data_IF_473594134236
#
_entry.id   IF_473594134236
#
_cell.length_a   1.000
_cell.length_b   1.000
_cell.length_c   1.000
_cell.angle_alpha   90.00
_cell.angle_beta   90.00
_cell.angle_gamma   90.00
#
_symmetry.space_group_name_H-M   'P 1'
#
loop_
_entity.id
_entity.type
_entity.pdbx_description
1 polymer ?
#
# COMPACT_ATOMS: atom_id res chain seq x y z
N UNK A 1 -15.34 14.97 -5.71
CA UNK A 1 -14.26 15.64 -5.53
C UNK A 1 -13.92 14.13 -4.62
N UNK A 2 -12.55 13.17 -4.80
CA UNK A 2 -11.61 12.48 -4.21
C UNK A 2 -11.13 12.83 -2.96
N UNK A 3 -11.61 12.38 -1.39
CA UNK A 3 -11.17 12.95 -0.30
C UNK A 3 -9.61 11.63 -0.01
N UNK A 4 -8.62 12.54 1.12
CA UNK A 4 -7.41 12.04 1.48
C UNK A 4 -8.35 11.05 2.41
N UNK A 5 -7.54 9.85 2.60
CA UNK A 5 -7.53 8.79 3.88
C UNK A 5 -6.40 9.54 4.66
N UNK A 6 -6.49 9.51 5.84
CA UNK A 6 -5.27 9.97 6.56
C UNK A 6 -5.73 9.60 8.32
N UNK A 7 -5.03 8.65 8.87
CA UNK A 7 -5.56 7.91 10.04
C UNK A 7 -6.93 7.44 10.15
N UNK A 8 -6.99 6.59 9.38
CA UNK A 8 -8.10 6.01 8.70
C UNK A 8 -9.72 6.86 8.63
N UNK A 9 -9.37 8.15 8.67
CA UNK A 9 -10.60 9.41 8.01
C UNK A 9 -10.82 10.22 6.83
N UNK A 10 -11.82 10.00 6.03
CA UNK A 10 -11.49 11.01 5.10
C UNK A 10 -11.50 12.11 4.98
N UNK A 11 -10.85 12.64 4.26
CA UNK A 11 -10.50 14.25 4.93
C UNK A 11 -10.71 14.96 3.75
N UNK A 12 -11.44 16.00 3.54
CA UNK A 12 -11.93 16.70 2.33
C UNK A 12 -11.07 18.43 2.84
N UNK A 13 -9.74 18.08 2.06
CA UNK A 13 -9.22 19.68 1.98
C UNK A 13 -9.40 20.74 1.24
N UNK A 14 -9.37 21.71 1.70
CA UNK A 14 -9.66 22.97 1.34
C UNK A 14 -8.89 23.56 0.45
N UNK A 15 -8.70 23.08 -0.58
CA UNK A 15 -7.50 22.96 -1.64
C UNK A 15 -8.47 23.21 -3.05
N UNK A 16 -8.03 24.38 -4.20
CA UNK A 16 -8.25 23.96 -5.62
C UNK A 16 -8.13 22.17 -5.85
N UNK A 17 -9.01 22.08 -6.50
CA UNK A 17 -9.00 20.61 -7.59
C UNK A 17 -8.55 20.35 -8.71
N UNK A 18 -8.38 19.26 -9.36
CA UNK A 18 -8.43 19.17 -10.56
C UNK A 18 -9.35 18.17 -11.15
N UNK A 19 -9.85 18.34 -12.08
CA UNK A 19 -10.70 17.06 -13.01
C UNK A 19 -9.89 16.00 -13.29
N UNK A 20 -10.51 14.92 -12.89
CA UNK A 20 -10.35 13.91 -13.17
C UNK A 20 -11.07 12.70 -14.51
N UNK A 21 -9.72 12.81 -16.02
CA UNK A 21 -10.77 12.57 -16.82
C UNK A 21 -10.75 11.16 -17.40
N UNK A 22 -11.64 10.31 -17.61
CA UNK A 22 -11.47 8.87 -18.32
C UNK A 22 -10.49 9.68 -19.92
N UNK A 23 -9.54 8.88 -19.99
CA UNK A 23 -8.41 9.57 -21.69
C UNK A 23 -9.04 8.76 -22.48
N UNK A 24 -9.96 8.18 -22.69
CA UNK A 24 -10.62 7.22 -23.95
C UNK A 24 -11.83 7.68 -24.44
N UNK A 25 -12.89 8.70 -23.38
CA UNK A 25 -14.34 9.36 -23.95
C UNK A 25 -13.56 10.30 -23.66
N UNK A 26 -13.00 11.40 -23.05
CA UNK A 26 -12.76 12.39 -22.34
C UNK A 26 -13.68 13.18 -21.43
N UNK A 27 -14.38 12.23 -20.66
CA UNK A 27 -15.43 12.25 -19.69
C UNK A 27 -15.06 13.01 -18.40
N UNK A 28 -15.64 13.79 -17.68
CA UNK A 28 -14.94 14.26 -16.05
C UNK A 28 -15.36 13.00 -14.90
N UNK A 29 -14.51 12.34 -14.86
CA UNK A 29 -14.89 11.26 -13.69
C UNK A 29 -15.19 11.74 -12.48
N UNK A 30 -14.53 12.70 -12.01
CA UNK A 30 -14.21 13.15 -10.92
C UNK A 30 -13.44 14.40 -10.20
N UNK A 31 -12.69 14.81 -9.16
CA UNK A 31 -12.46 15.94 -8.87
C UNK A 31 -11.15 15.42 -7.91
N UNK A 32 -9.92 15.43 -8.23
CA UNK A 32 -8.88 15.74 -7.20
C UNK A 32 -7.98 16.25 -6.65
N UNK A 33 -8.07 16.65 -5.47
CA UNK A 33 -7.97 17.97 -4.48
C UNK A 33 -6.10 17.89 -4.77
N UNK A 34 -5.81 19.44 -4.91
CA UNK A 34 -4.25 19.76 -4.55
C UNK A 34 -3.72 19.69 -3.28
N UNK A 35 -3.78 18.96 -2.89
CA UNK A 35 -2.54 18.62 -1.74
C UNK A 35 -1.76 19.41 -1.60
N UNK A 36 -1.45 20.00 -0.55
CA UNK A 36 -0.21 20.99 -0.53
C UNK A 36 0.48 19.84 0.95
N UNK A 37 1.66 20.79 1.12
CA UNK A 37 3.04 20.19 2.60
C UNK A 37 1.98 20.19 3.86
N UNK A 38 0.61 20.69 4.08
CA UNK A 38 0.04 21.10 5.21
C UNK A 38 -0.71 19.32 5.45
N UNK A 39 -1.36 18.96 4.25
CA UNK A 39 -1.76 17.64 3.97
C UNK A 39 -0.92 16.55 4.05
N UNK A 40 0.13 16.68 3.48
CA UNK A 40 1.43 15.79 3.24
C UNK A 40 1.90 15.55 4.93
N UNK A 41 2.01 16.66 5.35
CA UNK A 41 2.73 16.53 7.44
C UNK A 41 1.69 15.84 8.05
N UNK A 42 0.07 15.74 7.94
CA UNK A 42 -0.48 15.53 8.37
C UNK A 42 -0.55 13.51 8.27
N UNK A 43 -0.29 13.54 6.87
CA UNK A 43 -0.79 11.97 6.61
C UNK A 43 0.94 11.48 7.18
N UNK A 44 1.98 12.36 7.03
CA UNK A 44 3.58 11.91 7.58
C UNK A 44 3.79 11.51 8.95
N UNK A 45 2.73 12.30 9.80
CA UNK A 45 3.13 12.74 11.24
C UNK A 45 1.98 11.24 11.98
N UNK A 46 0.62 11.30 11.10
CA UNK A 46 -0.34 9.89 11.43
C UNK A 46 0.42 8.72 11.04
N UNK A 47 1.27 8.53 10.37
CA UNK A 47 2.46 6.95 10.14
C UNK A 47 3.19 6.47 11.12
N UNK A 48 3.82 8.45 11.23
CA UNK A 48 5.16 7.85 12.30
C UNK A 48 4.35 7.66 13.80
N UNK A 49 3.37 8.34 13.74
CA UNK A 49 2.85 7.91 15.38
C UNK A 49 2.31 6.57 15.19
N UNK A 50 1.35 5.42 14.43
CA UNK A 50 0.81 4.80 13.71
C UNK A 50 1.90 3.14 13.78
N UNK A 51 3.42 4.07 13.78
CA UNK A 51 4.90 3.43 13.85
C UNK A 51 4.89 2.59 14.96
N UNK A 52 5.03 3.56 15.96
CA UNK A 52 5.41 3.15 17.45
C UNK A 52 5.02 1.67 18.29
N UNK A 53 3.36 1.37 17.90
CA UNK A 53 2.53 0.51 18.36
C UNK A 53 2.64 -0.63 17.16
N UNK A 54 2.70 -0.03 15.99
CA UNK A 54 2.72 -1.34 14.74
C UNK A 54 4.04 -1.97 14.87
N UNK A 55 5.11 -1.56 14.69
CA UNK A 55 6.41 -1.66 15.26
C UNK A 55 6.25 -2.89 16.27
N UNK A 56 5.76 -3.40 16.66
CA UNK A 56 5.42 -4.21 18.29
C UNK A 56 4.65 -5.30 17.90
N UNK A 57 3.73 -5.06 16.58
CA UNK A 57 3.08 -5.77 16.54
C UNK A 57 4.04 -7.57 15.84
N UNK A 58 3.68 -8.55 16.17
CA UNK A 58 4.37 -9.48 15.96
C UNK A 58 3.86 -9.66 14.52
N UNK A 59 5.21 -9.98 13.80
CA UNK A 59 5.19 -10.40 12.15
C UNK A 59 3.95 -11.19 11.74
N UNK A 60 4.01 -12.55 12.68
CA UNK A 60 2.72 -13.07 12.15
C UNK A 60 1.07 -12.46 12.32
N UNK A 61 0.67 -11.72 13.03
CA UNK A 61 -0.10 -11.04 13.48
C UNK A 61 -0.11 -9.86 11.99
N UNK A 62 0.55 -9.37 11.71
CA UNK A 62 1.04 -7.92 10.79
C UNK A 62 0.49 -9.02 9.31
N UNK A 63 1.24 -10.26 9.16
CA UNK A 63 0.98 -10.80 8.16
C UNK A 63 -0.73 -11.33 7.88
N UNK A 64 -1.41 -11.79 8.42
CA UNK A 64 -2.68 -12.02 8.98
C UNK A 64 -3.60 -10.98 8.18
N UNK A 65 -3.19 -9.76 8.35
CA UNK A 65 -3.63 -8.67 7.64
C UNK A 65 -3.70 -8.57 6.28
N UNK A 66 -2.19 -8.79 5.69
CA UNK A 66 -1.45 -9.01 4.70
C UNK A 66 -2.54 -10.53 3.42
N UNK A 67 -2.70 -11.16 4.50
CA UNK A 67 -3.81 -12.21 3.54
C UNK A 67 -5.33 -12.16 3.88
N UNK A 68 -5.91 -10.96 4.52
CA UNK A 68 -7.37 -10.51 4.47
C UNK A 68 -7.33 -9.69 3.43
N UNK A 69 -6.61 -8.55 3.26
CA UNK A 69 -6.04 -7.66 2.23
C UNK A 69 -6.30 -8.43 1.00
N UNK A 70 -5.50 -9.28 0.84
CA UNK A 70 -5.17 -10.43 -0.43
C UNK A 70 -6.54 -10.88 -0.85
N UNK A 71 -7.41 -11.37 -0.01
CA UNK A 71 -8.77 -12.10 -0.01
C UNK A 71 -9.71 -10.71 -0.92
N UNK A 72 -9.57 -9.72 0.23
CA UNK A 72 -10.56 -8.08 -0.69
C UNK A 72 -10.46 -7.94 -1.88
N UNK A 73 -9.03 -8.03 -2.46
CA UNK A 73 -8.44 -7.72 -3.59
C UNK A 73 -9.10 -8.81 -4.35
N UNK A 74 -8.85 -10.31 -4.10
CA UNK A 74 -9.15 -11.64 -5.04
C UNK A 74 -11.23 -10.97 -5.00
N UNK A 75 -11.38 -11.07 -4.28
CA UNK A 75 -13.11 -10.68 -4.59
C UNK A 75 -13.78 -9.48 -5.01
N UNK A 76 -13.09 -8.02 -5.13
CA UNK A 76 -13.07 -7.07 -5.86
C UNK A 76 -12.60 -7.20 -7.13
N UNK A 77 -11.77 -8.23 -7.69
CA UNK A 77 -10.84 -8.04 -8.58
C UNK A 77 -11.68 -7.47 -9.89
N UNK A 78 -12.71 -7.96 -10.71
CA UNK A 78 -13.11 -7.25 -11.48
C UNK A 78 -13.81 -5.79 -11.28
N UNK A 79 -14.17 -5.45 -10.22
CA UNK A 79 -14.60 -4.23 -9.87
C UNK A 79 -13.65 -3.25 -10.22
N UNK A 80 -12.03 -4.01 -9.47
CA UNK A 80 -10.82 -3.20 -9.49
C UNK A 80 -10.59 -2.98 -10.78
N UNK A 81 -9.87 -3.69 -11.73
CA UNK A 81 -9.97 -4.09 -13.27
C UNK A 81 -11.07 -2.86 -14.28
N UNK A 82 -11.82 -2.87 -13.73
CA UNK A 82 -13.39 -1.98 -14.55
C UNK A 82 -12.92 -0.71 -13.77
N UNK A 83 -12.49 -0.43 -12.88
CA UNK A 83 -11.91 1.14 -12.22
C UNK A 83 -10.50 1.51 -13.12
N UNK A 84 -9.64 0.66 -13.41
CA UNK A 84 -8.47 0.72 -13.71
C UNK A 84 -8.62 1.16 -15.16
N UNK A 85 -9.83 0.20 -16.20
CA UNK A 85 -10.02 0.71 -17.46
C UNK A 85 -10.93 2.00 -17.44
N UNK A 86 -11.32 2.38 -16.80
CA UNK A 86 -12.19 3.76 -16.66
C UNK A 86 -11.34 4.77 -16.15
N UNK A 87 -9.85 5.31 -15.59
CA UNK A 87 -9.00 5.96 -15.04
C UNK A 87 -7.79 5.81 -16.19
N UNK A 88 -7.90 4.90 -16.58
CA UNK A 88 -6.66 4.52 -17.22
C UNK A 88 -6.73 4.75 -18.66
N UNK A 89 -8.02 4.37 -19.47
CA UNK A 89 -8.70 3.87 -20.97
C UNK A 89 -8.13 2.82 -21.52
N UNK A 90 -7.40 2.10 -20.71
CA UNK A 90 -6.94 0.41 -21.35
C UNK A 90 -8.01 -0.09 -21.78
N UNK A 91 -7.70 -1.41 -22.64
CA UNK A 91 -8.72 -2.41 -22.45
C UNK A 91 -9.17 -3.38 -20.82
N UNK A 92 -9.97 -4.25 -20.90
CA UNK A 92 -10.63 -4.33 -19.31
C UNK A 92 -9.75 -5.66 -19.44
N UNK A 93 -9.08 -6.34 -20.32
CA UNK A 93 -8.26 -7.36 -20.25
C UNK A 93 -6.67 -6.98 -20.02
N UNK A 94 -6.40 -5.83 -20.18
CA UNK A 94 -5.05 -5.36 -19.86
C UNK A 94 -5.36 -4.57 -18.60
N UNK A 95 -6.03 -4.28 -18.04
CA UNK A 95 -6.73 -3.78 -16.47
C UNK A 95 -6.74 -4.89 -15.49
N UNK A 96 -7.53 -5.86 -15.90
CA UNK A 96 -6.98 -7.24 -15.41
C UNK A 96 -5.33 -7.97 -15.41
N UNK A 97 -5.15 -7.68 -16.01
CA UNK A 97 -3.80 -8.23 -16.51
C UNK A 97 -2.63 -7.20 -15.08
N UNK A 98 -3.23 -6.19 -14.62
CA UNK A 98 -2.14 -5.26 -13.77
C UNK A 98 -2.80 -5.46 -12.28
N UNK A 99 -4.38 -5.50 -12.40
CA UNK A 99 -4.62 -5.65 -10.90
C UNK A 99 -3.83 -7.04 -10.11
N UNK A 100 -4.18 -8.63 -11.19
CA UNK A 100 -3.48 -9.45 -11.21
C UNK A 100 -1.85 -9.20 -10.78
N UNK A 101 -1.23 -8.47 -11.58
CA UNK A 101 -0.05 -8.43 -10.67
C UNK A 101 0.07 -7.62 -9.56
N UNK A 102 -0.50 -6.81 -9.10
CA UNK A 102 -0.47 -6.25 -8.10
C UNK A 102 -1.20 -6.79 -6.71
N UNK A 103 -1.65 -7.73 -7.13
CA UNK A 103 -2.44 -9.08 -6.09
C UNK A 103 -1.09 -9.69 -6.43
N UNK A 104 -0.13 -10.24 -7.07
CA UNK A 104 0.84 -11.25 -6.66
C UNK A 104 2.14 -10.06 -5.93
N UNK A 105 2.36 -9.42 -6.12
CA UNK A 105 3.10 -8.39 -5.25
C UNK A 105 2.55 -8.87 -3.78
N UNK A 106 1.21 -8.59 -3.71
CA UNK A 106 0.60 -8.84 -2.26
C UNK A 106 0.75 -9.97 -1.75
N UNK A 107 0.61 -11.09 -2.84
CA UNK A 107 0.72 -12.37 -2.07
C UNK A 107 2.38 -12.49 -1.86
N UNK A 108 3.53 -12.18 -2.62
CA UNK A 108 4.63 -12.26 -2.15
C UNK A 108 4.72 -11.65 -0.95
N UNK A 109 4.33 -10.18 -0.35
CA UNK A 109 4.28 -9.60 0.74
C UNK A 109 3.65 -10.87 1.94
N UNK A 110 2.97 -11.66 1.69
CA UNK A 110 2.30 -12.67 2.86
C UNK A 110 3.40 -13.08 3.42
N UNK A 111 4.57 -13.71 2.32
CA UNK A 111 5.84 -14.13 2.75
C UNK A 111 6.15 -13.62 3.82
N UNK A 112 6.20 -12.20 4.09
CA UNK A 112 7.14 -11.41 5.21
C UNK A 112 7.86 -12.24 6.22
N UNK A 113 7.18 -13.30 7.00
CA UNK A 113 7.86 -13.51 8.23
C UNK A 113 9.15 -14.77 7.80
N UNK A 114 8.89 -15.23 6.62
CA UNK A 114 10.04 -15.54 6.36
C UNK A 114 11.53 -14.82 5.62
N UNK A 115 10.85 -13.80 4.87
CA UNK A 115 11.62 -12.45 4.08
C UNK A 115 12.14 -11.73 5.66
N UNK A 116 12.01 -11.55 6.58
CA UNK A 116 12.39 -10.94 7.78
C UNK A 116 13.55 -11.89 8.91
N UNK A 117 13.55 -13.00 8.56
CA UNK A 117 14.40 -13.93 8.92
C UNK A 117 16.04 -13.45 9.19
N UNK A 118 16.51 -13.42 10.08
CA UNK A 118 18.00 -12.35 10.48
C UNK A 118 18.70 -13.76 10.07
N UNK A 119 19.91 -13.74 9.97
CA UNK A 119 21.16 -15.04 10.12
C UNK A 119 22.30 -14.84 11.19
N UNK A 120 22.32 -16.01 12.11
CA UNK A 120 23.59 -16.03 13.30
C UNK A 120 24.90 -16.97 12.20
N UNK A 121 26.21 -16.26 12.72
CA UNK A 121 26.97 -17.20 12.80
C UNK A 121 28.35 -17.00 13.65
N UNK A 122 28.21 -18.59 14.66
CA UNK A 122 28.90 -18.16 15.52
C UNK A 122 30.27 -18.50 15.63
N UNK A 123 30.98 -17.89 16.17
CA UNK A 123 32.32 -17.84 15.98
C UNK A 123 33.16 -17.54 14.86
N UNK A 124 33.24 -16.57 14.46
CA UNK A 124 33.29 -15.88 13.09
C UNK A 124 35.07 -15.39 13.37
N UNK A 125 35.09 -15.00 15.02
CA UNK A 125 36.55 -15.39 15.29
C UNK A 125 36.54 -15.79 16.85
N UNK A 126 38.09 -16.18 17.04
CA UNK A 126 37.59 -16.59 18.70
C UNK A 126 36.99 -15.69 19.78
N UNK A 127 35.66 -16.14 20.09
CA UNK A 127 35.31 -15.60 21.41
C UNK A 127 33.86 -14.79 20.84
N UNK A 128 33.92 -14.46 19.11
CA UNK A 128 32.85 -13.44 18.75
C UNK A 128 31.61 -14.58 18.06
N UNK A 129 30.57 -14.40 18.14
CA UNK A 129 29.49 -14.68 17.17
C UNK A 129 29.04 -13.05 16.75
N UNK A 130 28.37 -13.52 15.33
CA UNK A 130 27.39 -12.63 14.46
C UNK A 130 26.15 -12.66 13.90
N UNK A 131 24.98 -11.49 14.72
CA UNK A 131 23.83 -11.71 14.13
C UNK A 131 23.62 -10.07 13.37
N UNK A 132 22.73 -11.04 12.72
CA UNK A 132 22.14 -10.06 11.57
C UNK A 132 20.44 -9.89 11.45
N UNK A 133 20.27 -8.72 11.38
CA UNK A 133 19.05 -8.22 11.90
C UNK A 133 18.98 -7.39 10.88
N UNK A 134 17.20 -7.39 10.60
CA UNK A 134 16.61 -6.91 9.08
C UNK A 134 15.53 -5.93 10.00
N UNK A 135 15.59 -4.13 9.59
CA UNK A 135 15.19 -3.26 10.39
C UNK A 135 14.44 -2.61 9.09
N UNK A 136 13.35 -2.14 9.28
CA UNK A 136 12.29 -0.87 7.87
C UNK A 136 13.54 0.46 7.99
N UNK A 137 13.84 0.67 6.70
CA UNK A 137 14.25 2.23 6.27
C UNK A 137 13.66 3.15 6.63
#
# INVERSE_FOLDING_TARGET
>A
MIANLIAGHWCQPQTPALPIYNPATEDVLDEVPLSGSTEVGQAVAAAAEAYAGWSQTPVMERTRLMFRYKALLEEHYEELAAIVTRHHGKTLDEARGEVRRGIEVVDFACGAPTLLQGRTLRQVSGGVDQDLYRYPL
#
